data_IF_100114531786
#
_entry.id   IF_100114531786
#
_cell.length_a   1.000
_cell.length_b   1.000
_cell.length_c   1.000
_cell.angle_alpha   90.00
_cell.angle_beta   90.00
_cell.angle_gamma   90.00
#
_symmetry.space_group_name_H-M   'P 1'
#
loop_
_entity.id
_entity.type
_entity.pdbx_description
1 polymer ?
#
# COMPACT_ATOMS: atom_id res chain seq x y z
N UNK A 1 15.32 6.72 -22.11
CA UNK A 1 14.59 5.75 -20.71
C UNK A 1 15.38 4.98 -19.96
N UNK A 2 15.91 3.77 -20.90
CA UNK A 2 16.52 2.57 -19.70
C UNK A 2 18.49 2.85 -19.61
N UNK A 3 18.39 3.47 -20.72
CA UNK A 3 20.25 4.13 -20.25
C UNK A 3 20.17 5.01 -19.34
N UNK A 4 19.11 5.82 -19.04
CA UNK A 4 19.30 6.75 -18.21
C UNK A 4 19.07 6.03 -16.86
N UNK A 5 18.21 5.36 -16.90
CA UNK A 5 17.86 4.30 -15.46
C UNK A 5 18.90 3.86 -15.21
N UNK A 6 19.90 2.93 -16.29
CA UNK A 6 21.13 2.39 -15.93
C UNK A 6 21.81 3.29 -15.27
N UNK A 7 22.29 4.34 -16.08
CA UNK A 7 23.57 5.28 -15.63
C UNK A 7 23.06 5.46 -13.74
N UNK A 8 22.13 6.12 -13.81
CA UNK A 8 21.33 6.62 -12.49
C UNK A 8 21.68 5.11 -11.23
N UNK A 9 21.35 4.17 -11.56
CA UNK A 9 21.81 2.97 -10.39
C UNK A 9 23.17 2.67 -10.97
N UNK A 10 24.32 2.88 -11.75
CA UNK A 10 25.23 2.74 -11.40
C UNK A 10 25.82 3.73 -11.01
N UNK A 11 25.52 4.69 -10.87
CA UNK A 11 26.03 5.74 -10.16
C UNK A 11 25.58 5.80 -8.43
N UNK A 12 24.11 5.51 -7.79
CA UNK A 12 23.76 4.78 -6.94
C UNK A 12 24.36 4.08 -5.96
N UNK A 13 25.28 2.84 -7.00
CA UNK A 13 25.61 1.65 -6.55
C UNK A 13 27.55 2.23 -6.54
N UNK A 14 27.66 2.86 -7.54
CA UNK A 14 29.31 3.62 -7.11
C UNK A 14 29.53 4.43 -5.16
N UNK A 15 28.54 5.02 -5.41
CA UNK A 15 28.40 6.11 -4.09
C UNK A 15 28.52 5.20 -3.04
N UNK A 16 27.41 3.91 -3.05
CA UNK A 16 27.04 3.11 -1.74
C UNK A 16 28.75 2.41 -1.47
N UNK A 17 29.18 1.93 -2.60
CA UNK A 17 30.78 1.65 -2.41
C UNK A 17 31.86 2.22 -1.83
N UNK A 18 31.98 4.16 -2.27
CA UNK A 18 32.78 4.85 -1.83
C UNK A 18 32.28 5.37 -0.66
N UNK A 19 30.77 5.10 -0.05
CA UNK A 19 30.74 5.39 1.21
C UNK A 19 30.74 4.27 2.23
N UNK A 20 30.92 3.14 1.32
CA UNK A 20 30.99 1.67 2.21
C UNK A 20 33.05 2.10 3.14
N UNK A 21 33.67 1.77 1.53
CA UNK A 21 34.97 2.39 1.76
C UNK A 21 35.34 3.20 2.80
N UNK A 22 34.67 4.12 2.74
CA UNK A 22 35.12 5.33 3.65
C UNK A 22 34.72 5.29 4.98
N UNK A 23 33.83 4.34 5.32
CA UNK A 23 33.35 4.33 6.60
C UNK A 23 33.75 2.82 7.02
N UNK A 24 34.59 2.41 6.84
CA UNK A 24 35.16 0.93 7.49
C UNK A 24 35.83 1.26 8.50
N UNK A 25 35.71 2.32 9.42
CA UNK A 25 35.81 2.45 10.83
C UNK A 25 35.09 1.37 11.58
N UNK A 26 35.77 0.26 12.62
CA UNK A 26 34.96 -0.14 13.31
C UNK A 26 34.68 0.06 14.33
N UNK A 27 32.86 -0.08 14.53
CA UNK A 27 32.84 0.66 16.02
C UNK A 27 31.84 -0.41 16.81
N UNK A 28 32.12 -0.43 18.10
CA UNK A 28 31.80 -1.25 19.63
C UNK A 28 30.02 -1.16 19.80
N UNK A 29 29.52 -1.53 19.30
CA UNK A 29 27.41 -1.78 19.32
C UNK A 29 27.25 -2.72 20.36
N UNK A 30 26.63 -1.71 21.53
CA UNK A 30 26.20 -2.51 22.76
C UNK A 30 24.35 -2.21 22.76
N UNK A 31 24.08 -3.75 22.12
CA UNK A 31 22.81 -3.39 21.94
C UNK A 31 21.99 -3.37 23.04
N UNK A 32 22.81 -4.52 24.12
CA UNK A 32 21.52 -5.25 25.03
C UNK A 32 23.02 -5.12 26.41
N UNK A 33 22.24 -4.74 27.50
CA UNK A 33 22.80 -4.83 28.78
C UNK A 33 23.56 -5.91 29.03
N UNK A 34 24.46 -5.98 29.60
CA UNK A 34 25.19 -6.93 30.23
C UNK A 34 25.67 -8.03 29.13
N UNK A 35 25.84 -7.84 27.68
CA UNK A 35 25.95 -8.59 26.57
C UNK A 35 27.39 -8.04 25.82
N UNK A 36 28.69 -8.78 25.57
CA UNK A 36 29.60 -7.95 24.78
C UNK A 36 29.57 -7.28 23.65
N UNK A 37 30.05 -6.11 23.54
CA UNK A 37 29.56 -5.36 22.38
C UNK A 37 30.11 -5.85 20.82
N UNK A 38 29.30 -5.92 19.82
CA UNK A 38 29.54 -6.10 18.86
C UNK A 38 30.66 -5.43 18.18
N UNK A 39 31.26 -5.70 17.61
CA UNK A 39 32.20 -5.23 16.52
C UNK A 39 32.01 -5.18 15.10
N UNK A 40 31.65 -3.83 14.26
CA UNK A 40 30.92 -3.77 13.01
C UNK A 40 31.63 -2.85 12.50
N UNK A 41 31.64 -3.05 11.35
CA UNK A 41 32.03 -1.30 10.33
C UNK A 41 30.75 -0.38 10.48
N UNK A 42 31.36 0.95 10.51
CA UNK A 42 30.28 1.63 10.98
C UNK A 42 28.86 1.99 9.59
N UNK A 43 29.67 1.33 8.08
CA UNK A 43 28.84 1.90 7.01
C UNK A 43 27.59 0.56 6.82
N UNK A 44 27.75 -0.65 7.76
CA UNK A 44 26.75 -1.68 8.05
C UNK A 44 26.15 -1.54 8.67
N UNK A 45 26.22 -0.56 10.24
CA UNK A 45 25.31 -0.10 10.80
C UNK A 45 24.46 0.95 10.11
N UNK A 46 25.00 1.77 9.16
CA UNK A 46 24.20 2.87 8.74
C UNK A 46 22.74 2.42 7.67
N UNK A 47 23.67 1.62 6.82
CA UNK A 47 22.90 0.73 5.77
C UNK A 47 21.96 -0.30 6.71
N UNK A 48 22.31 -0.70 7.60
CA UNK A 48 21.12 -1.78 7.89
C UNK A 48 20.23 -0.87 8.75
N UNK A 49 20.39 -0.04 9.25
CA UNK A 49 19.34 0.62 10.13
C UNK A 49 18.41 1.65 9.45
N UNK A 50 18.83 2.29 7.91
CA UNK A 50 18.03 2.92 7.32
C UNK A 50 17.69 1.63 6.09
N UNK A 51 18.21 0.68 6.03
CA UNK A 51 17.45 -0.87 5.29
C UNK A 51 15.60 -1.05 6.09
N UNK A 52 16.09 -1.46 7.60
CA UNK A 52 15.09 -1.94 8.37
C UNK A 52 14.27 -0.63 8.07
N UNK A 53 14.42 0.48 8.32
CA UNK A 53 13.53 1.63 8.26
C UNK A 53 12.33 2.09 6.95
N UNK A 54 13.37 1.14 5.46
CA UNK A 54 12.84 1.30 4.20
C UNK A 54 11.40 -0.14 4.48
N UNK A 55 12.02 -1.42 5.23
CA UNK A 55 10.97 -2.54 5.30
C UNK A 55 10.14 -1.96 6.07
N UNK A 56 9.80 -1.42 6.91
CA UNK A 56 9.15 -0.54 7.90
C UNK A 56 8.02 0.03 7.19
N UNK A 57 8.55 1.49 6.67
CA UNK A 57 7.75 1.77 6.04
C UNK A 57 6.94 1.32 4.97
N UNK A 58 8.10 0.46 4.18
CA UNK A 58 6.95 -0.35 3.42
C UNK A 58 5.66 -0.98 3.92
N UNK A 59 6.13 -1.84 4.83
CA UNK A 59 4.91 -2.61 5.75
C UNK A 59 3.89 -1.84 5.79
N UNK A 60 4.14 -0.30 6.09
CA UNK A 60 3.21 0.67 6.74
C UNK A 60 2.25 0.78 5.21
N UNK A 61 2.93 1.10 4.90
CA UNK A 61 2.47 1.98 2.82
C UNK A 61 1.36 1.01 2.37
N UNK A 62 1.95 -0.76 2.33
CA UNK A 62 1.22 -1.60 1.81
C UNK A 62 -0.20 -1.79 2.52
N UNK A 63 -0.23 -1.91 4.08
CA UNK A 63 -1.15 -1.90 5.13
C UNK A 63 -2.45 -0.55 4.85
N UNK A 64 -2.13 0.17 4.63
CA UNK A 64 -2.99 1.67 4.14
C UNK A 64 -3.58 0.74 2.83
N UNK A 65 -2.63 0.83 1.80
CA UNK A 65 -3.32 0.43 0.70
C UNK A 65 -3.70 -0.71 0.17
N UNK A 66 -3.90 -1.89 1.09
CA UNK A 66 -5.00 -2.86 1.33
C UNK A 66 -5.96 -2.18 2.09
N UNK A 67 -6.33 -1.47 3.41
CA UNK A 67 -7.33 -0.91 3.52
C UNK A 67 -8.04 -0.06 2.48
N UNK A 68 -7.27 0.71 1.83
CA UNK A 68 -7.84 1.28 0.83
C UNK A 68 -8.79 0.58 -0.84
N UNK A 69 -7.93 -0.54 -0.78
CA UNK A 69 -8.77 -1.33 -2.16
C UNK A 69 -9.61 -2.17 -1.36
N UNK A 70 -9.30 -2.40 0.47
CA UNK A 70 -11.12 -2.95 0.24
C UNK A 70 -11.63 -2.03 0.50
N UNK A 71 -11.86 -0.79 0.69
CA UNK A 71 -12.88 0.37 1.08
C UNK A 71 -13.09 0.74 -0.73
N UNK A 72 -12.40 0.29 -1.63
CA UNK A 72 -12.96 0.60 -2.99
C UNK A 72 -13.53 -0.71 -3.44
N UNK A 73 -13.63 -1.68 -3.29
CA UNK A 73 -14.02 -2.86 -3.55
C UNK A 73 -15.27 -2.78 -2.87
N UNK A 74 -15.74 -2.46 -1.46
CA UNK A 74 -17.28 -2.58 -0.74
C UNK A 74 -17.99 -1.17 -1.38
N UNK A 75 -17.12 0.21 -1.57
CA UNK A 75 -17.81 1.03 -2.27
C UNK A 75 -18.38 0.64 -3.91
N UNK A 76 -17.29 -0.11 -4.21
CA UNK A 76 -17.92 -0.65 -5.85
C UNK A 76 -19.09 -1.88 -5.59
N UNK A 77 -19.19 -2.64 -4.39
CA UNK A 77 -20.23 -3.36 -4.29
C UNK A 77 -21.22 -3.02 -3.73
N UNK A 78 -21.39 -1.40 -3.53
CA UNK A 78 -22.89 -0.76 -2.89
C UNK A 78 -23.45 -0.19 -4.01
N UNK A 79 -22.65 0.70 -4.76
CA UNK A 79 -22.93 1.35 -5.93
C UNK A 79 -23.63 0.23 -7.40
N UNK A 80 -23.56 -0.99 -7.22
CA UNK A 80 -24.30 -2.32 -7.86
C UNK A 80 -25.05 -2.49 -7.69
N UNK A 81 -25.62 -2.42 -5.92
CA UNK A 81 -26.60 -2.87 -5.27
C UNK A 81 -27.76 -1.75 -5.62
N UNK A 82 -26.64 -0.64 -5.44
CA UNK A 82 -28.52 0.70 -5.23
C UNK A 82 -28.14 0.74 -6.86
N UNK A 83 -27.46 0.63 -7.65
CA UNK A 83 -28.35 0.66 -9.27
C UNK A 83 -29.17 -0.32 -9.72
N UNK A 84 -29.08 -1.80 -9.10
CA UNK A 84 -29.75 -2.77 -9.05
C UNK A 84 -31.36 -2.12 -8.55
N UNK A 85 -31.54 -2.01 -7.25
CA UNK A 85 -32.21 -1.26 -6.61
C UNK A 85 -33.10 0.20 -7.05
N UNK A 86 -32.31 0.64 -7.95
CA UNK A 86 -33.25 1.42 -8.88
C UNK A 86 -33.55 0.61 -9.74
N UNK A 87 -33.20 -0.04 -10.46
CA UNK A 87 -33.86 -0.94 -11.37
C UNK A 87 -35.37 -1.24 -11.34
N UNK A 88 -35.33 -2.00 -10.19
CA UNK A 88 -35.98 -3.20 -9.61
C UNK A 88 -36.97 -2.15 -9.14
N UNK A 89 -37.01 -0.64 -8.24
CA UNK A 89 -38.57 0.16 -8.26
C UNK A 89 -38.64 0.46 -9.38
N UNK A 90 -38.21 1.05 -10.42
CA UNK A 90 -38.56 1.36 -11.87
C UNK A 90 -39.14 0.26 -12.28
N UNK A 91 -38.89 -1.00 -12.23
CA UNK A 91 -39.82 -1.79 -12.75
C UNK A 91 -40.88 -2.40 -12.12
N UNK A 92 -41.20 -1.77 -10.63
CA UNK A 92 -42.14 -2.22 -9.85
C UNK A 92 -43.65 -1.91 -10.81
N UNK A 93 -44.42 -2.56 -10.98
CA UNK A 93 -45.80 -2.33 -11.30
C UNK A 93 -46.51 -0.97 -10.70
N UNK A 94 -46.00 0.16 -10.67
CA UNK A 94 -47.13 1.43 -10.36
C UNK A 94 -48.38 1.67 -11.28
N UNK A 95 -48.80 0.88 -12.04
CA UNK A 95 -49.71 0.57 -13.71
C UNK A 95 -50.79 -0.33 -12.63
N UNK A 96 -50.61 -1.17 -11.29
CA UNK A 96 -51.71 -2.40 -11.24
C UNK A 96 -53.03 -1.31 -10.23
N UNK A 97 -52.60 -0.20 -10.12
CA UNK A 97 -53.58 1.13 -9.82
C UNK A 97 -54.38 1.39 -10.19
N UNK A 98 -54.29 1.43 -12.09
CA UNK A 98 -55.12 2.10 -13.07
C UNK A 98 -55.90 0.80 -13.44
N UNK A 99 -55.59 0.06 -13.11
CA UNK A 99 -56.25 -1.54 -13.85
C UNK A 99 -57.42 -1.76 -12.97
N UNK A 100 -57.54 -1.46 -11.72
CA UNK A 100 -58.15 -2.24 -10.15
C UNK A 100 -59.72 -1.08 -10.56
N UNK A 101 -59.77 0.09 -10.95
CA UNK A 101 -60.60 0.97 -11.43
C UNK A 101 -61.59 0.82 -12.47
N UNK A 102 -60.85 0.13 -13.42
CA UNK A 102 -61.70 -0.22 -14.83
C UNK A 102 -62.39 -1.41 -14.79
N UNK A 103 -62.39 -2.34 -13.64
CA UNK A 103 -62.76 -3.36 -13.46
C UNK A 103 -63.90 -3.64 -12.70
N UNK A 104 -64.18 -2.75 -11.97
CA UNK A 104 -65.82 -2.24 -11.40
C UNK A 104 -66.84 -0.94 -11.82
N UNK A 105 -65.97 -0.68 -12.95
CA UNK A 105 -67.22 -0.20 -14.35
C UNK A 105 -67.58 -0.77 -15.45
N UNK A 106 -67.84 -1.96 -15.60
CA UNK A 106 -67.92 -3.09 -16.50
C UNK A 106 -69.55 -3.65 -16.11
#
# INVERSE_FOLDING_TARGET
>A
MRVVSTIIKTVVIAAIVIFATLNMQTVELQYFYGKEPINLPLFLIIIGSAFIGVILATMVALSEKMKTRREMNSLRKNLKEAEKEITRLRNLPLSKEKESTKEHAG
#
